data_IF_580902268544
#
_entry.id   IF_580902268544
#
_cell.length_a   1.000
_cell.length_b   1.000
_cell.length_c   1.000
_cell.angle_alpha   90.00
_cell.angle_beta   90.00
_cell.angle_gamma   90.00
#
_symmetry.space_group_name_H-M   'P 1'
#
loop_
_entity.id
_entity.type
_entity.pdbx_description
1 polymer ?
#
# COMPACT_ATOMS: atom_id res chain seq x y z
N UNK A 1 -17.67 7.80 -4.91
CA UNK A 1 -16.37 7.08 -3.95
C UNK A 1 -16.00 6.04 -4.13
N UNK A 2 -14.43 5.63 -4.23
CA UNK A 2 -14.17 4.38 -3.75
C UNK A 2 -13.56 3.93 -2.53
N UNK A 3 -13.62 2.95 -2.33
CA UNK A 3 -12.09 2.09 -1.38
C UNK A 3 -12.56 1.10 -1.38
N UNK A 4 -10.52 0.48 -1.14
CA UNK A 4 -10.46 -0.84 -1.51
C UNK A 4 -10.78 -2.13 0.02
N UNK A 5 -11.74 -1.25 0.88
CA UNK A 5 -12.34 -1.70 1.59
C UNK A 5 -13.42 -2.91 1.37
N UNK A 6 -14.12 -2.37 0.08
CA UNK A 6 -15.23 -2.80 -0.55
C UNK A 6 -14.61 -4.49 -1.38
N UNK A 7 -13.71 -4.61 -1.66
CA UNK A 7 -12.98 -5.20 -2.54
C UNK A 7 -11.74 -6.20 -2.12
N UNK A 8 -11.24 -5.77 -1.05
CA UNK A 8 -10.30 -5.73 -0.24
C UNK A 8 -10.54 -5.81 0.85
N UNK A 9 -9.58 -7.10 1.80
CA UNK A 9 -9.74 -7.24 2.92
C UNK A 9 -8.43 -7.39 3.92
N UNK A 10 -8.37 -6.58 4.98
CA UNK A 10 -7.11 -6.81 6.07
C UNK A 10 -7.34 -7.33 7.30
N UNK A 11 -7.00 -8.60 7.38
CA UNK A 11 -6.89 -9.38 8.46
C UNK A 11 -5.45 -8.78 9.26
N UNK A 12 -5.91 -8.78 10.61
CA UNK A 12 -4.76 -8.31 11.53
C UNK A 12 -4.28 -10.11 12.75
N UNK A 13 -3.21 -9.32 13.08
CA UNK A 13 -2.68 -10.90 13.72
C UNK A 13 -3.59 -11.46 14.58
N UNK A 14 -4.42 -10.51 15.17
CA UNK A 14 -5.61 -11.20 16.34
C UNK A 14 -6.86 -11.43 15.44
N UNK A 15 -6.61 -11.78 14.12
CA UNK A 15 -7.46 -12.36 13.56
C UNK A 15 -8.93 -11.65 13.30
N UNK A 16 -8.84 -10.27 13.65
CA UNK A 16 -10.09 -9.39 13.16
C UNK A 16 -9.66 -8.75 11.88
N UNK A 17 -10.82 -8.86 11.17
CA UNK A 17 -10.97 -7.73 9.93
C UNK A 17 -11.23 -6.43 10.21
N UNK A 18 -10.14 -5.47 9.71
CA UNK A 18 -10.35 -4.45 9.99
C UNK A 18 -10.41 -3.32 8.41
N UNK A 19 -10.61 -1.78 8.84
CA UNK A 19 -10.81 -0.97 7.63
C UNK A 19 -9.06 -1.02 6.62
N UNK A 20 -8.49 -1.90 5.62
CA UNK A 20 -7.97 -1.45 4.72
C UNK A 20 -6.78 -0.69 4.63
N UNK A 21 -7.32 0.62 5.00
CA UNK A 21 -5.96 1.62 5.17
C UNK A 21 -5.37 2.34 6.04
N UNK A 22 -4.46 3.00 5.95
CA UNK A 22 -3.47 2.98 7.72
C UNK A 22 -4.00 3.70 8.18
N UNK A 23 -4.85 4.25 8.40
CA UNK A 23 -5.69 5.78 9.30
C UNK A 23 -7.01 5.34 9.52
N UNK A 24 -7.28 3.77 9.20
CA UNK A 24 -8.46 2.62 9.65
C UNK A 24 -8.34 1.80 9.99
N UNK A 25 -6.86 1.39 10.05
CA UNK A 25 -6.31 0.36 10.92
C UNK A 25 -6.98 -0.28 12.29
N UNK A 26 -7.55 0.80 12.61
CA UNK A 26 -7.99 0.27 14.49
C UNK A 26 -9.65 0.22 14.10
N UNK A 27 -10.40 0.68 12.87
CA UNK A 27 -11.82 0.46 12.75
C UNK A 27 -11.85 -0.90 12.28
N UNK A 28 -12.55 -1.95 13.55
CA UNK A 28 -12.43 -3.23 13.45
C UNK A 28 -14.07 -3.35 12.24
N UNK A 29 -14.17 -4.10 11.20
CA UNK A 29 -15.06 -4.24 10.26
C UNK A 29 -15.44 -5.37 10.72
N UNK A 30 -15.18 -6.85 11.12
CA UNK A 30 -15.54 -7.78 11.98
C UNK A 30 -14.48 -8.47 12.92
N UNK A 31 -14.83 -8.67 13.94
CA UNK A 31 -14.19 -9.59 14.46
C UNK A 31 -13.90 -10.88 14.82
N UNK A 32 -13.33 -11.44 14.55
CA UNK A 32 -13.31 -12.68 14.86
C UNK A 32 -14.17 -13.78 15.90
N UNK A 33 -14.69 -15.11 15.35
CA UNK A 33 -15.14 -15.45 16.07
C UNK A 33 -14.85 -17.19 15.60
N UNK A 34 -14.79 -18.08 16.18
CA UNK A 34 -14.75 -19.24 16.13
C UNK A 34 -15.76 -20.24 15.68
N UNK A 35 -16.85 -19.54 16.08
CA UNK A 35 -17.87 -20.25 15.57
C UNK A 35 -18.77 -19.18 14.66
N UNK A 36 -17.98 -18.35 14.34
CA UNK A 36 -19.16 -17.31 13.33
C UNK A 36 -18.34 -17.19 12.40
N UNK A 37 -19.08 -17.14 11.01
CA UNK A 37 -19.19 -17.14 9.34
C UNK A 37 -18.17 -16.12 9.43
N UNK A 38 -17.05 -16.21 8.91
CA UNK A 38 -15.67 -15.20 8.65
C UNK A 38 -16.60 -14.24 7.02
N UNK A 39 -16.99 -15.45 6.38
CA UNK A 39 -17.11 -14.78 4.78
C UNK A 39 -19.01 -13.97 5.12
N UNK A 40 -19.33 -13.62 6.22
CA UNK A 40 -20.25 -12.48 5.99
C UNK A 40 -19.31 -11.16 5.79
N UNK A 41 -18.17 -11.05 6.02
CA UNK A 41 -17.75 -9.61 5.85
C UNK A 41 -18.01 -9.02 4.53
N UNK A 42 -18.32 -10.09 3.78
CA UNK A 42 -18.67 -9.82 2.15
C UNK A 42 -19.52 -10.55 1.25
N UNK A 43 -20.53 -10.58 2.19
CA UNK A 43 -22.13 -11.10 1.51
C UNK A 43 -22.96 -9.77 1.69
N UNK A 44 -24.32 -9.76 1.35
CA UNK A 44 -25.37 -8.88 1.64
C UNK A 44 -25.59 -8.75 3.00
N UNK A 45 -25.55 -7.65 2.94
CA UNK A 45 -25.98 -7.23 4.83
C UNK A 45 -24.47 -6.81 5.52
N UNK A 46 -23.11 -7.51 4.85
CA UNK A 46 -21.84 -7.33 5.34
C UNK A 46 -21.19 -6.09 5.27
N UNK A 47 -20.09 -5.57 6.37
CA UNK A 47 -19.78 -4.53 6.67
C UNK A 47 -19.41 -4.00 4.87
N UNK A 48 -18.75 -5.08 4.08
CA UNK A 48 -18.69 -3.88 2.25
C UNK A 48 -19.10 -3.83 1.89
N UNK A 49 -20.51 -4.61 1.81
CA UNK A 49 -21.50 -3.97 1.31
C UNK A 49 -22.09 -2.55 1.76
N UNK A 50 -22.16 -2.52 3.09
CA UNK A 50 -22.52 -1.35 3.61
C UNK A 50 -21.43 -0.20 3.40
N UNK A 51 -20.52 -0.23 3.75
CA UNK A 51 -19.50 0.78 2.73
C UNK A 51 -19.66 0.68 1.13
N UNK A 52 -19.69 -0.16 0.57
CA UNK A 52 -20.34 0.32 -1.26
C UNK A 52 -21.49 1.16 -1.10
N UNK A 53 -22.89 0.92 -0.63
CA UNK A 53 -23.81 1.56 -0.31
C UNK A 53 -23.68 2.62 0.10
N UNK A 54 -22.69 3.21 1.35
CA UNK A 54 -22.40 4.46 1.80
C UNK A 54 -21.61 5.14 0.22
N UNK A 55 -20.79 4.73 -0.14
CA UNK A 55 -19.83 5.23 -1.28
C UNK A 55 -20.50 5.15 -2.48
N UNK A 56 -21.66 4.78 -2.92
CA UNK A 56 -22.28 4.94 -4.21
C UNK A 56 -23.48 6.24 -3.80
N UNK A 57 -23.91 6.72 -2.34
CA UNK A 57 -24.33 7.41 -2.56
C UNK A 57 -23.53 8.96 -2.10
N UNK A 58 -22.60 8.89 -2.42
CA UNK A 58 -21.25 9.81 -1.52
C UNK A 58 -21.72 10.15 -0.20
N UNK A 59 -21.82 9.30 0.72
CA UNK A 59 -21.32 9.25 1.89
C UNK A 59 -20.52 8.62 2.31
N UNK A 60 -19.64 9.27 3.58
CA UNK A 60 -18.28 8.32 3.78
C UNK A 60 -18.72 7.25 4.93
N UNK A 61 -17.84 5.93 4.66
CA UNK A 61 -18.75 5.14 5.78
C UNK A 61 -18.28 5.47 7.34
N UNK A 62 -17.28 5.62 7.59
CA UNK A 62 -17.17 5.86 9.01
C UNK A 62 -16.28 7.55 8.62
N UNK A 63 -17.29 8.50 9.35
CA UNK A 63 -16.53 10.32 8.94
C UNK A 63 -15.44 10.66 10.10
N UNK A 64 -15.51 10.10 11.19
CA UNK A 64 -14.90 10.26 12.00
C UNK A 64 -12.83 9.79 11.05
N UNK A 65 -12.77 8.52 10.22
CA UNK A 65 -11.95 8.14 10.19
C UNK A 65 -11.54 8.25 8.44
N UNK A 66 -12.31 8.36 8.01
CA UNK A 66 -12.34 8.11 6.23
C UNK A 66 -11.81 9.47 5.79
N UNK A 67 -11.70 10.74 6.35
CA UNK A 67 -11.08 11.95 6.20
C UNK A 67 -9.38 11.73 5.95
N UNK A 68 -8.59 10.45 7.08
CA UNK A 68 -7.21 10.33 7.21
C UNK A 68 -7.26 9.92 6.00
N UNK A 69 -8.08 8.63 5.39
CA UNK A 69 -7.25 8.18 4.35
C UNK A 69 -6.86 8.34 2.84
N UNK A 70 -5.76 7.80 2.49
CA UNK A 70 -4.91 8.12 1.25
C UNK A 70 -5.70 6.87 0.54
N UNK A 71 -6.43 6.05 0.64
CA UNK A 71 -7.12 4.88 -0.05
C UNK A 71 -8.25 5.84 -1.02
N UNK A 72 -9.02 6.23 -0.34
CA UNK A 72 -10.13 7.06 -0.58
C UNK A 72 -9.73 7.48 -2.26
N UNK A 73 -10.71 7.03 -2.84
CA UNK A 73 -11.11 8.08 -4.19
C UNK A 73 -12.19 8.78 -4.85
N UNK A 74 -12.18 10.07 -5.05
CA UNK A 74 -13.33 10.72 -5.47
C UNK A 74 -13.97 11.06 -6.65
N UNK A 75 -12.87 9.78 -7.55
CA UNK A 75 -13.15 9.30 -9.22
C UNK A 75 -13.90 7.71 -9.18
N UNK A 76 -15.18 7.64 -9.70
CA UNK A 76 -15.56 6.61 -10.02
C UNK A 76 -16.83 6.67 -9.35
N UNK A 77 -17.07 5.08 -9.60
CA UNK A 77 -18.38 4.50 -8.98
C UNK A 77 -17.90 3.04 -8.11
N UNK A 78 -18.46 3.14 -6.91
CA UNK A 78 -18.16 1.54 -6.42
C UNK A 78 -18.70 0.26 -6.51
N UNK A 79 -17.99 -0.55 -7.62
CA UNK A 79 -18.54 -1.29 -7.97
C UNK A 79 -18.37 -2.91 -6.78
N UNK A 80 -19.49 -2.98 -5.98
CA UNK A 80 -19.10 -4.60 -5.19
C UNK A 80 -19.32 -5.65 -6.11
N UNK A 81 -18.28 -6.56 -5.69
CA UNK A 81 -18.58 -7.67 -5.85
C UNK A 81 -18.68 -9.19 -5.05
N UNK A 82 -19.36 -9.13 -4.39
CA UNK A 82 -19.52 -10.14 -2.86
C UNK A 82 -18.63 -11.55 -3.30
N UNK A 83 -18.41 -11.98 -4.35
CA UNK A 83 -17.49 -13.46 -4.31
C UNK A 83 -15.77 -13.00 -4.80
N UNK A 84 -15.81 -11.76 -5.00
CA UNK A 84 -14.16 -11.41 -5.95
C UNK A 84 -13.42 -10.95 -4.86
N UNK A 85 -12.38 -11.39 -4.40
CA UNK A 85 -11.56 -10.76 -3.53
C UNK A 85 -10.24 -10.19 -4.57
N UNK A 86 -9.98 -8.69 -4.34
CA UNK A 86 -8.67 -8.60 -5.42
C UNK A 86 -7.63 -8.75 -4.11
N UNK A 87 -7.47 -7.70 -2.86
CA UNK A 87 -6.41 -8.40 -1.89
C UNK A 87 -7.21 -8.83 -0.81
N UNK A 88 -6.28 -9.84 -0.52
CA UNK A 88 -6.60 -10.22 0.88
C UNK A 88 -4.71 -10.02 1.54
N UNK A 89 -5.54 -8.54 2.63
CA UNK A 89 -4.01 -8.53 3.19
C UNK A 89 -3.81 -9.47 4.67
N UNK A 90 -2.70 -9.96 4.74
CA UNK A 90 -2.57 -10.84 6.04
C UNK A 90 -1.55 -10.31 6.92
N UNK A 91 -1.92 -9.95 8.06
CA UNK A 91 -0.61 -9.37 8.74
C UNK A 91 -0.35 -10.75 9.91
N UNK A 92 1.08 -11.10 9.76
CA UNK A 92 1.22 -13.02 10.17
C UNK A 92 1.63 -12.06 11.84
N UNK A 93 2.63 -10.96 12.03
CA UNK A 93 2.29 -10.67 13.18
C UNK A 93 2.35 -9.18 13.05
N UNK A 94 2.30 -8.64 14.68
CA UNK A 94 2.22 -7.56 15.23
C UNK A 94 3.45 -6.38 15.64
N UNK A 95 4.38 -7.66 16.07
CA UNK A 95 5.88 -7.03 16.42
C UNK A 95 6.68 -6.78 15.55
N UNK A 96 7.16 -6.25 15.87
CA UNK A 96 8.63 -5.51 15.08
C UNK A 96 9.49 -4.62 15.60
N UNK A 97 11.06 -4.87 15.15
CA UNK A 97 11.93 -4.77 15.86
C UNK A 97 12.25 -3.26 15.44
N UNK A 98 12.07 -2.74 14.42
CA UNK A 98 12.18 -1.49 14.11
C UNK A 98 11.76 -0.61 14.23
N UNK A 99 12.13 0.78 14.65
CA UNK A 99 10.88 2.32 14.76
C UNK A 99 10.83 3.43 13.42
N UNK A 100 10.81 3.05 12.43
CA UNK A 100 10.54 3.77 11.33
C UNK A 100 9.85 5.15 11.75
N UNK A 101 10.10 5.95 10.96
CA UNK A 101 10.19 7.05 11.56
C UNK A 101 8.54 8.22 10.96
N UNK A 102 8.02 7.32 9.85
CA UNK A 102 6.99 7.82 9.07
C UNK A 102 5.83 6.24 9.20
N UNK A 103 6.02 5.36 10.28
CA UNK A 103 5.24 3.91 10.11
C UNK A 103 4.16 4.42 11.38
N UNK A 104 2.88 4.11 11.22
CA UNK A 104 2.19 4.17 12.19
C UNK A 104 2.21 2.87 13.61
N UNK A 105 2.99 1.97 12.92
CA UNK A 105 3.00 0.58 14.09
C UNK A 105 4.09 1.15 15.20
N UNK A 106 5.37 1.86 15.48
CA UNK A 106 5.77 2.56 16.99
C UNK A 106 4.72 2.69 17.77
N UNK A 107 4.19 3.59 17.77
CA UNK A 107 2.59 4.06 18.57
C UNK A 107 1.50 3.20 18.58
N UNK A 108 1.17 2.34 17.51
CA UNK A 108 0.49 1.31 17.83
C UNK A 108 0.25 0.63 18.51
N UNK A 109 1.99 0.00 18.36
CA UNK A 109 2.65 -1.12 19.54
C UNK A 109 2.75 -0.43 20.76
N UNK A 110 3.22 0.69 21.24
CA UNK A 110 2.54 1.26 22.41
C UNK A 110 1.52 1.49 23.49
N UNK A 111 0.41 1.66 22.24
CA UNK A 111 -0.87 1.50 22.68
C UNK A 111 -1.65 -0.34 22.85
N UNK A 112 -1.13 -1.09 22.08
CA UNK A 112 -1.46 -1.98 22.15
C UNK A 112 -0.14 -2.97 23.30
N UNK A 113 -1.80 -3.69 24.27
CA UNK A 113 -1.36 -4.10 25.84
C UNK A 113 -0.71 -5.70 25.15
N UNK A 114 -0.49 -6.02 24.56
CA UNK A 114 -0.18 -7.55 24.00
C UNK A 114 -0.11 -7.66 22.87
N UNK A 115 1.21 -7.97 22.08
CA UNK A 115 1.71 -8.20 20.47
C UNK A 115 1.00 -9.65 20.30
N UNK A 116 0.39 -9.41 19.10
CA UNK A 116 0.05 -10.86 18.25
C UNK A 116 0.47 -11.63 17.37
N UNK A 117 0.53 -12.93 17.49
CA UNK A 117 0.74 -13.76 15.78
C UNK A 117 -0.40 -13.97 15.64
N UNK A 118 -0.60 -13.90 14.47
CA UNK A 118 -2.06 -14.59 13.60
C UNK A 118 -1.63 -16.34 13.80
N UNK A 119 -2.09 -16.56 14.79
CA UNK A 119 -2.18 -18.50 14.45
C UNK A 119 -2.78 -19.23 12.98
N UNK A 120 -2.19 -20.25 12.82
CA UNK A 120 -2.86 -21.02 12.10
C UNK A 120 -4.03 -21.63 11.81
N UNK A 121 -4.46 -21.83 12.64
CA UNK A 121 -5.92 -22.48 13.06
C UNK A 121 -6.73 -21.39 12.88
N UNK A 122 -6.57 -19.81 13.27
CA UNK A 122 -7.45 -18.54 13.15
C UNK A 122 -7.53 -18.62 11.46
N UNK A 123 -6.15 -18.55 10.80
CA UNK A 123 -5.95 -18.72 9.12
C UNK A 123 -7.33 -19.57 8.52
N UNK A 124 -6.12 -20.55 9.04
CA UNK A 124 -7.32 -21.64 8.33
C UNK A 124 -8.58 -21.86 8.00
N UNK A 125 -9.38 -21.36 9.44
CA UNK A 125 -10.89 -21.32 9.57
C UNK A 125 -11.31 -19.93 8.52
N UNK A 126 -10.69 -19.49 8.74
CA UNK A 126 -10.71 -17.92 7.41
C UNK A 126 -11.17 -18.35 6.09
N UNK A 127 -9.86 -18.84 6.05
CA UNK A 127 -9.81 -19.60 4.84
C UNK A 127 -10.73 -20.58 3.98
N UNK A 128 -11.45 -21.54 5.23
CA UNK A 128 -12.69 -22.68 5.30
C UNK A 128 -13.97 -21.58 5.10
N UNK A 129 -14.31 -21.02 6.02
CA UNK A 129 -15.05 -19.92 5.61
C UNK A 129 -15.60 -19.51 4.28
N UNK A 130 -14.20 -18.63 3.58
CA UNK A 130 -14.21 -18.49 2.40
C UNK A 130 -14.56 -19.29 1.31
N UNK A 131 -13.98 -20.44 1.11
CA UNK A 131 -13.71 -21.25 0.47
C UNK A 131 -14.80 -22.02 0.19
N UNK A 132 -15.91 -22.06 1.34
CA UNK A 132 -17.45 -22.80 1.19
C UNK A 132 -18.23 -21.69 1.02
N UNK A 133 -18.28 -20.77 1.25
CA UNK A 133 -19.17 -19.21 0.52
C UNK A 133 -18.37 -19.09 -0.56
N UNK A 134 -17.50 -19.71 -1.72
CA UNK A 134 -17.22 -19.35 -2.96
C UNK A 134 -16.89 -18.14 -2.97
N UNK A 135 -15.96 -17.82 -2.22
CA UNK A 135 -15.09 -16.29 -2.17
C UNK A 135 -13.68 -16.72 -3.08
N UNK A 136 -13.63 -15.98 -4.45
CA UNK A 136 -12.40 -15.95 -4.88
C UNK A 136 -11.63 -15.00 -4.29
N UNK A 137 -10.24 -15.59 -4.42
CA UNK A 137 -9.15 -14.22 -3.93
C UNK A 137 -8.47 -13.98 -4.95
N UNK A 138 -7.86 -13.02 -5.19
CA UNK A 138 -7.16 -13.04 -6.66
C UNK A 138 -5.50 -13.28 -5.63
N UNK A 139 -5.37 -12.27 -4.91
CA UNK A 139 -4.12 -11.97 -4.34
C UNK A 139 -3.84 -11.70 -2.69
N UNK A 140 -2.75 -12.45 -2.27
CA UNK A 140 -2.31 -12.51 -0.76
C UNK A 140 -0.96 -11.67 -0.77
N UNK A 141 -1.62 -10.51 0.13
CA UNK A 141 -0.10 -10.07 0.59
C UNK A 141 -0.16 -10.60 2.10
N UNK A 142 0.76 -10.74 2.28
CA UNK A 142 1.26 -11.15 3.77
C UNK A 142 2.61 -10.42 4.26
N UNK A 143 1.77 -8.94 4.76
CA UNK A 143 2.29 -7.87 5.66
C UNK A 143 1.02 -6.51 6.45
N UNK A 144 1.85 -6.12 7.23
CA UNK A 144 0.88 -5.70 8.33
C UNK A 144 1.60 -4.70 8.92
N UNK A 145 1.67 -4.20 10.16
CA UNK A 145 1.65 -3.06 10.80
C UNK A 145 3.28 -3.89 11.85
N UNK A 146 3.51 -5.01 11.75
CA UNK A 146 4.43 -5.72 12.23
C UNK A 146 5.64 -6.21 11.14
N UNK A 147 6.40 -7.08 11.21
CA UNK A 147 7.20 -8.15 10.37
C UNK A 147 6.55 -9.18 10.41
N UNK A 148 6.44 -9.36 9.20
CA UNK A 148 5.85 -11.07 9.19
C UNK A 148 6.57 -12.24 9.25
N UNK A 149 7.76 -11.82 9.64
CA UNK A 149 9.01 -12.92 10.21
C UNK A 149 8.99 -12.92 11.41
N UNK A 150 8.30 -12.34 12.36
CA UNK A 150 8.35 -12.47 13.52
C UNK A 150 7.45 -13.43 14.47
N UNK A 151 6.75 -14.12 13.05
CA UNK A 151 5.28 -14.85 13.64
C UNK A 151 6.40 -16.70 13.17
N UNK A 152 6.61 -17.15 13.71
CA UNK A 152 7.91 -18.60 13.42
C UNK A 152 6.56 -19.50 12.49
N UNK A 153 5.46 -19.13 12.34
CA UNK A 153 4.30 -20.36 11.50
C UNK A 153 4.07 -19.62 10.31
N UNK A 154 5.00 -18.51 9.82
CA UNK A 154 4.42 -17.96 8.89
C UNK A 154 4.84 -19.20 7.65
N UNK A 155 5.27 -19.72 7.36
CA UNK A 155 5.76 -20.97 6.69
C UNK A 155 4.24 -21.59 6.16
N UNK A 156 3.83 -22.01 7.56
CA UNK A 156 2.24 -22.81 7.50
C UNK A 156 1.42 -22.08 7.07
N UNK A 157 1.42 -20.28 7.38
CA UNK A 157 0.00 -19.59 6.51
C UNK A 157 0.09 -19.37 5.30
N UNK A 158 1.25 -19.51 4.88
CA UNK A 158 1.32 -19.10 3.40
C UNK A 158 1.33 -19.90 2.89
N UNK A 159 1.68 -21.73 3.18
CA UNK A 159 1.01 -22.74 2.84
C UNK A 159 -0.61 -23.06 2.65
N UNK A 160 -0.89 -22.72 3.77
CA UNK A 160 -2.22 -22.50 3.74
C UNK A 160 -3.06 -21.61 2.78
N UNK A 161 -2.72 -20.60 2.36
CA UNK A 161 -3.35 -19.66 1.53
C UNK A 161 -3.04 -20.22 -0.16
N UNK A 162 -1.63 -20.71 -0.38
CA UNK A 162 -1.87 -21.83 -1.50
C UNK A 162 -2.42 -22.57 -1.58
N UNK A 163 -2.64 -23.57 -0.62
CA UNK A 163 -3.64 -24.99 -0.32
C UNK A 163 -4.77 -24.72 -0.95
N UNK A 164 -5.42 -23.97 -0.23
CA UNK A 164 -7.19 -23.08 -0.60
C UNK A 164 -6.99 -22.48 -1.53
N UNK A 165 -5.91 -21.44 -2.34
CA UNK A 165 -6.04 -21.02 -3.23
C UNK A 165 -5.15 -21.35 -4.26
N UNK A 166 -5.24 -21.92 -4.84
CA UNK A 166 -3.79 -22.34 -6.20
C UNK A 166 -3.75 -21.86 -6.95
N UNK A 167 -4.80 -21.01 -7.52
CA UNK A 167 -4.73 -19.93 -8.26
C UNK A 167 -4.26 -18.30 -7.63
N UNK A 168 -4.00 -18.14 -6.46
CA UNK A 168 -3.80 -16.64 -6.26
C UNK A 168 -2.40 -16.19 -6.48
N UNK A 169 -2.17 -14.83 -6.04
CA UNK A 169 -1.18 -14.53 -6.48
C UNK A 169 -0.80 -14.46 -4.76
N UNK A 170 0.92 -15.40 -4.68
CA UNK A 170 0.94 -14.79 -2.99
C UNK A 170 2.26 -13.88 -2.93
N UNK A 171 2.16 -12.56 -2.43
CA UNK A 171 3.53 -11.59 -1.83
C UNK A 171 3.40 -11.93 -0.43
N UNK A 172 4.86 -11.72 -0.21
CA UNK A 172 5.31 -11.34 1.23
C UNK A 172 6.02 -10.00 1.20
N UNK A 173 6.20 -8.92 2.25
CA UNK A 173 6.56 -7.96 2.19
C UNK A 173 7.03 -8.05 3.71
N UNK A 174 8.45 -7.93 3.50
CA UNK A 174 9.43 -7.78 4.93
C UNK A 174 10.62 -6.64 5.08
N UNK A 175 10.81 -6.59 6.04
CA UNK A 175 12.27 -5.76 6.14
C UNK A 175 13.40 -6.62 6.50
N UNK A 176 13.59 -7.47 6.45
CA UNK A 176 14.20 -8.96 6.18
C UNK A 176 15.14 -9.18 7.51
N UNK A 177 14.43 -8.83 8.67
CA UNK A 177 15.26 -8.95 10.10
C UNK A 177 14.80 -10.52 10.79
N UNK A 178 14.16 -10.91 10.11
CA UNK A 178 14.25 -12.37 10.46
C UNK A 178 15.78 -13.30 10.08
N UNK A 179 15.52 -14.46 10.39
CA UNK A 179 16.67 -15.24 10.38
C UNK A 179 16.25 -16.44 9.05
N UNK A 180 17.32 -15.86 7.93
CA UNK A 180 17.34 -16.70 6.91
C UNK A 180 17.39 -18.32 6.80
N UNK A 181 15.76 -18.83 6.47
CA UNK A 181 15.97 -20.42 6.54
C UNK A 181 15.90 -20.91 4.72
N UNK A 182 16.49 -21.82 4.30
CA UNK A 182 16.36 -22.35 3.19
C UNK A 182 14.81 -22.34 2.24
N UNK A 183 14.16 -23.12 3.60
CA UNK A 183 12.70 -23.78 3.23
C UNK A 183 11.90 -22.35 2.82
N UNK A 184 12.14 -21.27 3.26
CA UNK A 184 11.80 -19.68 2.80
C UNK A 184 11.35 -19.67 1.06
N UNK A 185 12.33 -20.75 0.59
CA UNK A 185 12.51 -20.03 -1.18
C UNK A 185 11.16 -20.72 -1.53
N UNK A 186 10.64 -21.91 -0.74
CA UNK A 186 10.14 -23.03 -1.26
C UNK A 186 8.99 -22.76 -0.30
N UNK A 187 8.32 -21.75 -0.03
CA UNK A 187 7.08 -21.93 0.88
C UNK A 187 5.90 -21.33 -0.54
N UNK A 188 6.04 -21.29 -1.46
CA UNK A 188 5.10 -21.01 -2.85
C UNK A 188 4.62 -19.57 -2.53
N UNK A 189 5.56 -18.74 -2.45
CA UNK A 189 5.43 -17.54 -2.80
C UNK A 189 5.40 -17.10 -4.46
N UNK A 190 5.08 -16.15 -4.73
CA UNK A 190 5.04 -16.05 -6.14
C UNK A 190 6.09 -14.68 -6.46
N UNK A 191 6.11 -13.85 -5.02
CA UNK A 191 7.11 -12.89 -4.85
C UNK A 191 7.03 -12.62 -3.16
N UNK A 192 8.35 -12.15 -3.33
CA UNK A 192 9.09 -11.33 -2.02
C UNK A 192 9.33 -10.03 -2.32
N UNK A 193 9.22 -9.23 -1.47
CA UNK A 193 9.96 -7.75 -0.95
C UNK A 193 10.62 -7.26 -0.60
N UNK A 194 12.11 -7.13 -0.31
CA UNK A 194 13.19 -6.94 0.85
C UNK A 194 12.53 -5.23 0.52
N UNK A 195 12.16 -4.50 1.97
CA UNK A 195 12.02 -3.46 2.53
C UNK A 195 13.59 -2.87 2.96
N UNK A 196 14.61 -2.21 1.90
CA UNK A 196 15.75 -2.08 2.79
C UNK A 196 15.50 -0.52 1.54
N UNK A 197 15.82 0.49 2.63
CA UNK A 197 15.71 1.82 2.39
C UNK A 197 17.12 2.69 2.23
N UNK A 198 18.13 1.94 1.27
CA UNK A 198 19.43 2.49 1.53
C UNK A 198 20.48 1.55 1.15
N UNK A 199 21.61 1.77 1.08
CA UNK A 199 22.82 1.32 0.19
C UNK A 199 24.21 0.96 1.08
N UNK A 200 24.14 1.81 2.81
CA UNK A 200 24.66 1.19 3.74
C UNK A 200 24.30 1.88 5.44
N UNK A 201 24.51 1.28 6.50
CA UNK A 201 23.80 1.47 7.43
C UNK A 201 23.65 2.71 7.67
N UNK A 202 24.37 3.82 7.33
CA UNK A 202 24.18 5.55 7.62
C UNK A 202 22.29 6.12 6.87
N UNK A 203 22.58 5.58 5.64
CA UNK A 203 21.02 6.07 4.37
C UNK A 203 20.11 5.00 5.16
N UNK A 204 20.11 3.82 5.38
CA UNK A 204 19.45 2.74 5.71
C UNK A 204 18.54 3.06 6.99
N UNK A 205 18.94 3.41 8.30
CA UNK A 205 18.90 3.64 9.74
C UNK A 205 18.23 4.78 9.72
N UNK A 206 18.76 6.23 9.01
CA UNK A 206 17.63 7.50 8.57
C UNK A 206 16.44 6.66 9.19
N UNK A 207 15.92 6.33 8.20
CA UNK A 207 14.31 6.09 8.37
C UNK A 207 13.75 4.17 8.65
N UNK A 208 14.88 3.45 8.74
CA UNK A 208 14.46 2.36 9.52
C UNK A 208 15.17 2.12 10.98
N UNK A 209 15.07 2.64 11.53
CA UNK A 209 15.69 2.98 13.43
C UNK A 209 15.95 1.86 13.81
N UNK A 210 16.82 1.99 14.59
CA UNK A 210 17.30 -0.32 14.78
C UNK A 210 17.54 -0.81 13.89
N UNK A 211 17.53 -1.04 12.36
CA UNK A 211 17.95 -1.68 11.63
C UNK A 211 19.39 -2.22 11.83
N UNK A 212 19.55 -3.32 10.87
CA UNK A 212 20.94 -3.67 10.95
C UNK A 212 21.25 -4.15 9.22
N UNK A 213 21.89 -3.13 8.45
CA UNK A 213 21.53 -3.41 7.11
C UNK A 213 22.32 -4.26 6.60
N UNK A 214 23.60 -4.62 6.99
CA UNK A 214 24.36 -6.01 6.29
C UNK A 214 23.40 -7.37 7.22
N UNK A 215 22.49 -7.02 7.69
CA UNK A 215 21.61 -8.82 8.18
C UNK A 215 20.20 -8.65 6.77
N UNK A 216 19.77 -7.43 6.72
CA UNK A 216 18.51 -7.28 6.13
C UNK A 216 19.51 -7.56 4.38
N UNK A 217 20.27 -6.86 4.30
CA UNK A 217 20.92 -6.85 2.92
C UNK A 217 21.53 -8.70 2.77
N UNK A 218 22.32 -9.00 3.53
CA UNK A 218 22.57 -10.38 3.41
C UNK A 218 21.12 -11.41 3.53
N UNK A 219 19.76 -11.14 3.81
CA UNK A 219 19.39 -12.23 3.82
C UNK A 219 18.84 -12.09 2.34
N UNK A 220 18.75 -10.61 1.93
CA UNK A 220 18.35 -11.02 0.51
C UNK A 220 19.02 -11.44 -0.39
N UNK A 221 20.35 -11.65 -0.14
CA UNK A 221 21.65 -11.89 -1.07
C UNK A 221 21.17 -13.17 -0.70
N UNK A 222 20.81 -14.20 0.42
CA UNK A 222 20.86 -15.88 0.77
C UNK A 222 19.87 -16.18 -0.11
N UNK A 223 18.54 -15.49 0.15
CA UNK A 223 17.55 -15.75 -0.73
C UNK A 223 17.70 -15.73 -2.01
N UNK A 224 17.68 -14.91 -2.79
CA UNK A 224 18.05 -14.31 -4.09
C UNK A 224 18.83 -15.56 -4.84
N UNK A 225 20.15 -15.65 -4.07
CA UNK A 225 21.10 -16.79 -4.87
C UNK A 225 20.82 -17.98 -4.37
N UNK A 226 19.90 -18.38 -3.39
CA UNK A 226 19.53 -20.01 -2.91
C UNK A 226 18.00 -20.14 -3.84
N UNK A 227 17.21 -18.88 -4.23
CA UNK A 227 16.05 -19.16 -5.44
C UNK A 227 16.90 -19.42 -6.96
N UNK A 228 17.98 -18.60 -7.06
CA UNK A 228 18.40 -18.89 -8.44
C UNK A 228 19.09 -20.03 -8.39
N UNK A 229 19.96 -20.56 -7.66
CA UNK A 229 20.36 -21.87 -7.73
C UNK A 229 19.48 -23.19 -7.64
N UNK A 230 18.31 -23.03 -7.08
CA UNK A 230 17.61 -24.09 -6.80
C UNK A 230 15.99 -23.93 -7.93
N UNK A 231 16.54 -22.85 -9.23
CA UNK A 231 15.87 -23.27 -10.13
C UNK A 231 14.25 -22.09 -9.43
N UNK A 232 13.98 -21.82 -8.49
CA UNK A 232 13.14 -21.63 -7.73
C UNK A 232 11.94 -20.50 -8.70
N UNK A 233 10.61 -20.29 -8.82
CA UNK A 233 10.18 -19.72 -9.80
C UNK A 233 9.74 -18.27 -9.38
N UNK A 234 9.94 -17.89 -7.94
CA UNK A 234 9.68 -16.58 -6.93
C UNK A 234 10.86 -15.51 -7.27
N UNK A 235 9.92 -14.84 -7.35
CA UNK A 235 10.08 -13.29 -7.75
C UNK A 235 10.80 -12.16 -6.95
N UNK A 236 12.12 -11.94 -6.59
CA UNK A 236 13.01 -11.29 -5.76
C UNK A 236 12.74 -9.48 -6.19
N UNK A 237 12.25 -8.71 -5.36
CA UNK A 237 12.34 -7.30 -5.50
C UNK A 237 12.69 -6.32 -4.19
N UNK A 238 14.05 -5.81 -4.73
CA UNK A 238 14.19 -4.76 -3.56
C UNK A 238 13.31 -3.65 -3.51
N UNK A 239 12.72 -3.60 -2.38
CA UNK A 239 11.46 -2.15 -2.58
C UNK A 239 12.48 -1.24 -1.99
N UNK A 240 12.84 0.07 -2.36
CA UNK A 240 13.53 1.19 -2.21
C UNK A 240 12.45 2.62 -1.74
N UNK A 241 12.13 3.00 -0.80
CA UNK A 241 11.79 4.17 -0.66
C UNK A 241 12.22 5.41 -1.13
N UNK A 242 12.42 6.38 -1.65
CA UNK A 242 13.28 7.56 -2.01
C UNK A 242 12.54 8.77 -0.81
N UNK A 243 13.73 8.62 -0.14
CA UNK A 243 13.91 9.93 0.89
C UNK A 243 15.23 10.85 0.75
N UNK A 244 15.01 11.80 0.82
CA UNK A 244 16.15 13.06 0.61
C UNK A 244 17.59 12.75 1.02
N UNK A 245 17.65 11.79 1.98
CA UNK A 245 19.07 11.32 2.54
C UNK A 245 19.65 9.70 1.20
N UNK A 246 18.42 9.77 0.71
CA UNK A 246 18.90 8.24 -0.19
C UNK A 246 18.70 8.27 -2.05
N UNK A 247 18.48 9.60 -2.37
CA UNK A 247 18.34 9.89 -3.43
C UNK A 247 19.16 10.62 -4.42
N UNK A 248 20.96 10.23 -4.25
CA UNK A 248 21.86 10.87 -4.79
C UNK A 248 22.20 9.85 -5.85
N UNK A 249 22.90 10.59 -6.43
CA UNK A 249 23.66 9.44 -7.53
C UNK A 249 24.29 8.13 -7.41
N UNK A 250 25.27 8.21 -6.34
CA UNK A 250 26.55 7.96 -5.76
C UNK A 250 25.08 6.61 -5.19
N UNK A 251 24.23 7.18 -4.35
CA UNK A 251 23.25 5.58 -4.19
C UNK A 251 22.77 4.75 -4.49
N UNK A 252 22.16 5.75 -5.85
CA UNK A 252 20.72 4.75 -7.02
C UNK A 252 21.90 4.05 -8.00
N UNK A 253 23.12 5.12 -8.26
CA UNK A 253 24.23 3.77 -8.69
C UNK A 253 24.34 2.62 -7.71
N UNK A 254 24.68 2.75 -6.61
CA UNK A 254 25.33 1.76 -6.10
C UNK A 254 24.01 0.36 -5.61
N UNK A 255 23.13 1.30 -5.48
CA UNK A 255 21.92 0.16 -5.31
C UNK A 255 21.99 -1.11 -6.33
N UNK A 256 21.78 -0.32 -7.91
CA UNK A 256 21.78 -1.14 -9.08
C UNK A 256 22.69 -2.24 -9.26
N UNK A 257 23.76 -1.65 -8.77
CA UNK A 257 25.01 -2.58 -8.94
C UNK A 257 24.63 -3.60 -7.92
N UNK A 258 24.79 -3.39 -6.34
CA UNK A 258 24.02 -4.65 -5.70
C UNK A 258 23.02 -5.17 -5.98
N UNK A 259 21.76 -4.90 -6.75
CA UNK A 259 20.66 -5.38 -7.24
C UNK A 259 21.30 -6.87 -8.31
N UNK A 260 21.93 -5.92 -8.93
CA UNK A 260 22.34 -6.50 -9.99
C UNK A 260 23.45 -7.72 -10.14
N UNK A 261 24.66 -7.43 -8.82
CA UNK A 261 25.50 -8.46 -8.66
C UNK A 261 25.04 -9.30 -7.89
N UNK A 262 23.43 -9.17 -7.15
CA UNK A 262 22.62 -10.47 -6.22
C UNK A 262 21.90 -11.05 -7.37
N UNK A 263 21.39 -10.05 -8.72
CA UNK A 263 20.44 -11.17 -9.26
C UNK A 263 18.80 -11.07 -8.58
N UNK A 264 18.56 -9.80 -8.49
CA UNK A 264 17.53 -9.23 -7.72
C UNK A 264 16.39 -9.06 -8.93
N UNK A 265 15.17 -9.84 -8.97
CA UNK A 265 14.46 -9.15 -10.91
C UNK A 265 14.26 -8.01 -10.57
N UNK A 266 13.60 -7.19 -9.10
CA UNK A 266 13.26 -5.96 -9.39
C UNK A 266 14.12 -4.67 -8.29
N UNK A 267 14.43 -4.05 -8.69
CA UNK A 267 14.98 -3.00 -8.10
C UNK A 267 13.85 -1.60 -8.09
N UNK A 268 13.07 -1.53 -6.98
CA UNK A 268 11.94 -0.72 -6.94
C UNK A 268 11.68 0.49 -6.03
N UNK A 269 12.26 1.38 -7.07
CA UNK A 269 12.03 2.44 -6.05
C UNK A 269 10.21 3.03 -6.26
N UNK A 270 10.17 3.52 -4.24
CA UNK A 270 9.29 4.27 -4.32
C UNK A 270 9.06 5.51 -3.92
N UNK A 271 8.09 6.17 -4.45
CA UNK A 271 8.19 7.67 -4.64
C UNK A 271 7.01 8.02 -3.06
N UNK A 272 7.33 8.23 -1.98
CA UNK A 272 6.52 8.86 -0.71
C UNK A 272 5.94 10.36 -0.57
N UNK A 273 4.99 10.93 -0.35
CA UNK A 273 4.96 12.12 0.56
C UNK A 273 4.81 12.22 1.58
N UNK A 274 4.84 11.03 2.21
CA UNK A 274 5.43 10.87 4.15
C UNK A 274 6.48 11.44 4.30
N UNK A 275 6.76 12.01 5.33
CA UNK A 275 8.02 12.18 6.05
C UNK A 275 8.75 12.77 5.10
N UNK A 276 10.56 12.22 5.30
CA UNK A 276 11.70 12.27 4.48
C UNK A 276 11.46 12.49 3.02
N UNK A 277 10.82 12.57 2.40
CA UNK A 277 10.39 12.70 1.07
C UNK A 277 11.29 12.93 0.00
N UNK A 278 11.53 12.44 -0.92
CA UNK A 278 13.00 12.94 -1.77
C UNK A 278 12.30 14.16 -2.56
N UNK A 279 13.37 15.39 -1.95
CA UNK A 279 12.90 16.74 -3.19
C UNK A 279 13.97 16.51 -4.48
N UNK A 280 14.55 15.61 -4.86
CA UNK A 280 15.51 15.48 -5.52
C UNK A 280 14.67 15.09 -7.12
N UNK A 281 14.18 13.90 -6.71
CA UNK A 281 13.42 12.97 -7.68
C UNK A 281 12.28 13.05 -7.41
N UNK A 282 11.37 13.74 -8.06
CA UNK A 282 9.66 13.95 -7.56
C UNK A 282 8.84 13.01 -8.91
N UNK A 283 9.95 12.60 -9.55
CA UNK A 283 9.14 11.53 -10.65
C UNK A 283 9.77 10.73 -11.10
N UNK A 284 9.11 9.34 -12.18
CA UNK A 284 9.48 8.47 -12.81
C UNK A 284 9.64 8.98 -14.56
N UNK A 285 9.74 10.32 -14.73
CA UNK A 285 10.57 10.42 -15.28
C UNK A 285 11.90 11.53 -15.08
N UNK A 286 12.04 12.07 -13.83
CA UNK A 286 13.49 12.94 -13.42
C UNK A 286 13.91 11.46 -13.35
N UNK A 287 13.89 10.14 -12.54
CA UNK A 287 14.20 9.17 -11.70
C UNK A 287 15.01 8.52 -13.28
N UNK A 288 14.18 8.44 -13.93
CA UNK A 288 14.60 7.57 -15.56
C UNK A 288 16.25 8.60 -15.93
N UNK A 289 15.27 9.72 -16.29
CA UNK A 289 16.89 10.76 -17.04
C UNK A 289 17.90 10.47 -16.05
N UNK A 290 18.23 10.54 -14.47
CA UNK A 290 18.78 10.02 -13.79
C UNK A 290 19.60 9.11 -13.98
N UNK A 291 18.73 7.92 -14.19
CA UNK A 291 19.59 6.45 -14.52
C UNK A 291 20.23 5.93 -15.53
N UNK A 292 19.78 7.36 -17.01
CA UNK A 292 20.39 7.14 -17.78
C UNK A 292 21.61 8.15 -17.71
N UNK A 293 22.02 8.81 -17.47
CA UNK A 293 22.74 9.70 -16.58
C UNK A 293 24.26 8.71 -16.05
N UNK A 294 23.76 8.21 -15.47
CA UNK A 294 24.57 7.09 -14.75
C UNK A 294 24.46 5.59 -15.10
N UNK A 295 24.00 6.10 -16.62
CA UNK A 295 24.83 4.65 -17.86
C UNK A 295 24.08 3.56 -17.50
N UNK A 296 22.75 4.23 -16.65
CA UNK A 296 22.22 2.30 -16.35
C UNK A 296 21.39 1.89 -18.06
N UNK A 297 21.68 0.76 -18.12
CA UNK A 297 20.99 -0.05 -19.39
C UNK A 297 19.75 0.88 -19.40
N UNK A 298 19.07 1.45 -20.55
CA UNK A 298 17.65 1.69 -20.60
C UNK A 298 17.05 0.34 -21.13
N UNK A 299 17.31 -0.62 -21.19
CA UNK A 299 16.56 -2.65 -21.14
C UNK A 299 16.33 -2.45 -20.01
N UNK A 300 17.12 -2.07 -19.25
CA UNK A 300 17.13 -2.55 -17.41
C UNK A 300 15.76 -1.33 -16.39
N UNK A 301 15.62 -0.14 -17.52
CA UNK A 301 14.42 0.87 -16.85
C UNK A 301 13.18 0.44 -17.72
N UNK A 302 12.25 0.10 -16.73
CA UNK A 302 11.02 -0.21 -16.67
C UNK A 302 9.96 0.64 -15.93
N UNK A 303 9.64 2.39 -16.87
CA UNK A 303 8.82 2.86 -15.50
C UNK A 303 7.65 3.58 -16.46
N UNK A 304 6.69 3.55 -16.02
CA UNK A 304 5.34 3.76 -16.31
C UNK A 304 5.94 5.43 -16.37
N UNK A 305 5.89 6.22 -17.54
CA UNK A 305 5.69 7.44 -17.41
C UNK A 305 4.27 8.12 -17.24
N UNK A 306 4.47 8.95 -16.22
CA UNK A 306 2.78 9.25 -15.68
C UNK A 306 2.30 10.19 -17.04
N UNK A 307 2.83 10.72 -17.89
CA UNK A 307 2.15 11.05 -19.47
C UNK A 307 1.57 10.08 -19.89
N UNK A 308 1.29 8.45 -19.72
CA UNK A 308 0.73 7.36 -20.21
C UNK A 308 -0.73 7.47 -19.71
N UNK A 309 -0.88 7.87 -18.32
CA UNK A 309 -2.17 8.35 -17.77
C UNK A 309 -2.95 9.73 -18.28
N UNK A 310 -2.54 10.54 -18.89
CA UNK A 310 -2.39 11.64 -19.75
C UNK A 310 -3.12 11.66 -21.00
N UNK A 311 -2.77 10.40 -21.31
CA UNK A 311 -2.80 10.18 -23.03
C UNK A 311 -4.02 9.19 -23.37
N UNK A 312 -4.95 8.84 -22.49
CA UNK A 312 -5.93 7.52 -22.98
C UNK A 312 -6.85 8.24 -23.28
N UNK A 313 -7.13 8.68 -24.13
CA UNK A 313 -8.88 9.30 -24.01
C UNK A 313 -9.43 8.29 -25.21
N UNK A 314 -9.42 7.27 -25.02
CA UNK A 314 -10.65 6.23 -25.87
C UNK A 314 -11.87 5.64 -24.94
N UNK A 315 -12.71 5.99 -25.15
CA UNK A 315 -13.97 5.70 -23.58
C UNK A 315 -14.57 4.08 -24.41
N UNK A 316 -13.41 2.92 -25.21
CA UNK A 316 -13.94 1.68 -25.28
C UNK A 316 -13.06 1.15 -23.91
N UNK A 317 -11.80 1.58 -24.17
CA UNK A 317 -10.41 0.97 -23.23
C UNK A 317 -11.46 1.35 -21.67
N UNK A 318 -11.89 2.03 -21.11
CA UNK A 318 -12.97 2.82 -20.15
C UNK A 318 -13.69 2.24 -18.88
N UNK A 319 -13.62 1.09 -19.34
CA UNK A 319 -15.33 0.21 -18.65
C UNK A 319 -14.28 -0.51 -17.98
N UNK A 320 -13.42 -1.32 -17.15
CA UNK A 320 -13.09 -2.28 -16.18
C UNK A 320 -11.82 -2.36 -15.74
N UNK A 321 -11.22 -1.31 -14.80
CA UNK A 321 -10.36 -0.97 -14.16
C UNK A 321 -10.10 -0.10 -12.27
N UNK A 322 -10.20 -1.31 -11.82
CA UNK A 322 -10.08 -0.69 -10.16
C UNK A 322 -8.34 -0.34 -9.63
N UNK A 323 -8.09 -0.27 -8.86
CA UNK A 323 -7.06 0.68 -8.08
C UNK A 323 -5.27 0.07 -8.65
N UNK A 324 -4.59 1.01 -8.68
CA UNK A 324 -3.18 1.04 -9.97
C UNK A 324 -2.19 0.02 -9.10
N UNK A 325 -1.95 -0.16 -7.91
CA UNK A 325 -0.75 -0.74 -7.06
C UNK A 325 -0.76 -2.55 -7.41
N UNK A 326 -1.72 -3.13 -7.24
CA UNK A 326 -1.58 -4.28 -7.76
C UNK A 326 -1.52 -4.99 -9.45
N UNK A 327 -2.05 -3.60 -10.05
CA UNK A 327 -2.20 -4.36 -11.69
C UNK A 327 -0.59 -4.03 -12.22
N UNK A 328 0.38 -3.41 -11.71
CA UNK A 328 1.38 -2.72 -12.05
C UNK A 328 2.13 -4.13 -11.61
N UNK A 329 2.03 -4.53 -10.97
CA UNK A 329 2.67 -6.03 -10.69
C UNK A 329 2.09 -7.00 -11.22
N UNK A 330 0.84 -7.28 -11.63
CA UNK A 330 0.23 -8.38 -12.58
C UNK A 330 0.44 -8.46 -14.29
N UNK A 331 0.66 -7.18 -14.47
CA UNK A 331 1.06 -6.79 -16.50
C UNK A 331 2.41 -6.71 -16.73
N UNK A 332 3.21 -6.47 -15.53
CA UNK A 332 5.11 -6.31 -15.25
C UNK A 332 4.52 -7.93 -15.57
N UNK A 333 4.03 -8.79 -14.32
CA UNK A 333 4.44 -10.31 -14.29
C UNK A 333 4.17 -10.76 -15.90
N UNK A 334 3.47 -10.23 -16.48
CA UNK A 334 2.98 -10.95 -17.67
C UNK A 334 4.47 -10.77 -18.77
N UNK A 335 4.82 -9.41 -18.87
CA UNK A 335 5.74 -8.59 -19.96
C UNK A 335 7.40 -9.10 -19.23
N UNK A 336 7.62 -9.67 -17.66
CA UNK A 336 8.56 -9.82 -17.42
C UNK A 336 8.72 -11.69 -17.43
N UNK A 337 8.04 -12.36 -17.42
CA UNK A 337 8.15 -14.04 -17.66
C UNK A 337 8.66 -14.20 -18.76
N UNK A 338 9.05 -13.11 -19.90
CA UNK A 338 9.54 -12.75 -21.08
C UNK A 338 10.72 -12.05 -20.76
N UNK A 339 11.37 -12.06 -19.67
CA UNK A 339 13.11 -11.54 -19.42
C UNK A 339 13.85 -12.72 -19.69
N UNK A 340 13.99 -12.79 -21.22
CA UNK A 340 15.06 -14.65 -21.08
C UNK A 340 16.32 -14.47 -20.28
N UNK A 341 16.71 -13.09 -19.98
CA UNK A 341 18.41 -12.82 -19.74
C UNK A 341 18.44 -12.82 -18.21
N UNK A 342 16.99 -13.15 -17.21
CA UNK A 342 17.06 -12.75 -15.74
C UNK A 342 18.15 -11.45 -15.51
N UNK A 343 18.15 -10.38 -15.98
CA UNK A 343 18.76 -8.87 -15.62
C UNK A 343 17.78 -8.40 -14.59
N UNK A 344 18.48 -8.23 -13.96
CA UNK A 344 17.65 -6.98 -12.85
C UNK A 344 17.06 -5.89 -14.01
N UNK A 345 15.63 -5.35 -13.69
CA UNK A 345 14.96 -4.48 -13.78
C UNK A 345 15.18 -3.54 -12.99
N UNK A 346 14.74 -1.72 -13.43
CA UNK A 346 14.53 -0.93 -12.16
C UNK A 346 12.56 -0.37 -12.76
N UNK A 347 11.86 -0.40 -11.36
CA UNK A 347 10.83 -0.28 -11.72
C UNK A 347 10.26 0.95 -10.84
N UNK A 348 9.44 1.93 -10.89
CA UNK A 348 9.13 3.23 -9.74
C UNK A 348 7.30 2.60 -9.60
N UNK A 349 6.83 3.04 -8.16
CA UNK A 349 5.43 3.24 -7.66
C UNK A 349 5.69 4.56 -7.25
N UNK A 350 4.16 5.05 -6.82
CA UNK A 350 4.32 6.28 -6.16
C UNK A 350 2.86 6.55 -5.40
N UNK A 351 3.12 7.05 -4.40
CA UNK A 351 2.44 7.22 -3.13
C UNK A 351 2.03 8.89 -3.92
N UNK A 352 0.85 9.32 -3.84
CA UNK A 352 0.95 10.69 -4.03
C UNK A 352 -0.15 11.61 -3.42
N UNK A 353 -0.33 12.49 -3.47
CA UNK A 353 -0.86 12.82 -2.77
C UNK A 353 -1.42 13.55 -5.07
N UNK A 354 -3.00 13.85 -4.83
CA UNK A 354 -2.88 14.14 -6.56
C UNK A 354 -3.89 15.28 -6.12
N UNK A 355 -3.38 16.35 -6.79
CA UNK A 355 -4.31 17.69 -6.56
C UNK A 355 -5.68 17.43 -7.63
N UNK A 356 -6.12 16.75 -8.45
CA UNK A 356 -7.17 17.07 -9.26
C UNK A 356 -8.06 16.02 -8.07
N UNK A 357 -7.79 14.34 -7.30
CA UNK A 357 -8.52 14.26 -6.33
C UNK A 357 -9.04 14.92 -5.58
N UNK A 358 -8.00 15.74 -4.81
CA UNK A 358 -8.29 16.67 -3.48
C UNK A 358 -9.71 17.75 -4.05
N UNK A 359 -9.22 18.16 -5.62
CA UNK A 359 -10.28 19.67 -5.95
C UNK A 359 -11.83 18.44 -6.36
N UNK A 360 -11.89 17.29 -6.34
CA UNK A 360 -12.84 16.80 -6.89
C UNK A 360 -13.43 16.82 -5.50
N UNK A 361 -12.85 15.98 -4.84
CA UNK A 361 -13.20 16.22 -2.82
C UNK A 361 -13.93 17.36 -2.42
N UNK A 362 -13.37 18.24 -3.01
CA UNK A 362 -13.76 19.80 -2.63
C UNK A 362 -15.42 20.25 -3.17
N UNK A 363 -15.02 19.72 -4.34
CA UNK A 363 -16.37 20.13 -5.85
C UNK A 363 -17.62 19.31 -4.58
N UNK A 364 -17.41 18.08 -4.66
CA UNK A 364 -18.20 17.20 -4.19
C UNK A 364 -18.56 17.71 -2.76
N UNK A 365 -17.58 17.92 -1.73
CA UNK A 365 -18.33 18.69 -0.52
C UNK A 365 -19.08 19.58 -0.44
N UNK A 366 -18.80 20.70 -1.93
CA UNK A 366 -19.81 21.30 -1.88
C UNK A 366 -20.66 21.78 -2.59
N UNK A 367 -21.49 20.67 -3.40
CA UNK A 367 -22.41 20.07 -3.75
C UNK A 367 -23.48 19.29 -2.75
N UNK A 368 -22.99 18.48 -1.68
CA UNK A 368 -23.35 17.86 -0.12
C UNK A 368 -23.72 19.22 0.40
N UNK A 369 -22.88 20.12 0.40
CA UNK A 369 -23.54 20.96 1.66
C UNK A 369 -24.69 22.38 0.96
N UNK A 370 -24.86 21.80 -0.65
CA UNK A 370 -25.88 22.44 -1.56
C UNK A 370 -27.39 21.31 -1.06
N UNK A 371 -27.09 20.20 -0.72
CA UNK A 371 -28.20 19.47 -0.55
C UNK A 371 -28.49 19.28 1.18
N UNK A 372 -27.93 19.86 1.44
CA UNK A 372 -27.80 19.60 3.58
C UNK A 372 -27.39 18.80 4.10
N UNK A 373 -26.67 18.46 3.20
CA UNK A 373 -25.50 17.29 4.12
C UNK A 373 -24.14 18.02 4.50
N UNK A 374 -24.36 19.29 5.37
CA UNK A 374 -23.30 19.38 6.08
C UNK A 374 -22.10 19.00 6.87
N UNK A 375 -22.40 18.01 7.78
CA UNK A 375 -21.79 17.08 8.17
C UNK A 375 -20.34 16.45 6.98
N UNK A 376 -21.12 15.65 5.73
CA UNK A 376 -20.47 15.26 5.15
C UNK A 376 -19.49 16.05 4.25
N UNK A 377 -20.19 17.53 4.17
CA UNK A 377 -19.28 18.28 3.48
C UNK A 377 -18.06 18.90 4.57
N UNK A 378 -18.35 19.23 5.78
CA UNK A 378 -17.19 18.83 6.38
C UNK A 378 -16.34 18.20 6.35
N UNK A 379 -16.38 16.64 6.39
CA UNK A 379 -15.65 15.57 6.58
C UNK A 379 -14.85 15.92 5.38
N UNK A 380 -15.25 16.44 3.77
CA UNK A 380 -14.41 16.48 2.68
C UNK A 380 -13.58 17.32 2.70
N UNK A 381 -14.12 18.33 3.43
CA UNK A 381 -12.81 19.51 4.11
C UNK A 381 -11.79 18.85 4.40
N UNK A 382 -11.79 18.74 5.70
CA UNK A 382 -10.92 17.81 6.75
C UNK A 382 -10.19 16.77 5.84
N UNK A 383 -10.89 16.06 4.73
CA UNK A 383 -10.35 14.99 4.20
C UNK A 383 -9.14 15.89 3.35
N UNK A 384 -9.26 16.39 2.42
CA UNK A 384 -8.26 17.65 1.57
C UNK A 384 -7.57 18.24 2.58
N UNK A 385 -7.66 18.88 4.13
CA UNK A 385 -6.59 19.70 4.89
C UNK A 385 -6.35 18.27 5.91
N UNK A 386 -6.43 17.16 5.99
CA UNK A 386 -5.60 15.88 6.73
C UNK A 386 -4.46 15.83 5.41
N UNK A 387 -4.59 15.57 4.42
CA UNK A 387 -3.79 15.23 3.40
C UNK A 387 -2.80 16.56 2.79
N UNK A 388 -3.33 17.56 2.74
CA UNK A 388 -2.26 19.10 2.67
C UNK A 388 -0.94 18.77 3.60
N UNK A 389 -2.01 18.45 4.41
CA UNK A 389 -0.89 18.86 6.08
C UNK A 389 -0.15 17.51 6.40
N UNK A 390 -0.41 16.36 6.05
CA UNK A 390 0.19 14.98 6.60
C UNK A 390 1.83 15.31 5.90
N UNK A 391 2.38 15.79 4.76
CA UNK A 391 3.74 15.86 4.22
C UNK A 391 4.28 16.85 5.53
N UNK A 392 3.84 17.59 6.02
CA UNK A 392 4.53 18.71 7.22
C UNK A 392 5.14 17.60 8.09
N UNK A 393 4.71 16.40 8.74
CA UNK A 393 5.59 15.64 9.36
C UNK A 393 6.19 15.45 9.31
N UNK A 394 7.74 15.36 9.07
CA UNK A 394 8.97 15.13 8.98
C UNK A 394 9.31 15.72 8.12
N UNK A 395 8.75 16.94 7.00
CA UNK A 395 9.14 17.65 6.25
C UNK A 395 9.25 19.01 6.56
N UNK A 396 10.10 19.86 7.46
CA UNK A 396 10.02 21.53 7.51
C UNK A 396 10.38 22.00 6.49
N UNK A 397 10.75 21.53 5.10
CA UNK A 397 10.65 22.69 4.22
C UNK A 397 9.64 22.21 3.43
N UNK A 398 8.65 21.66 3.33
CA UNK A 398 7.16 21.71 2.61
C UNK A 398 6.17 22.55 3.48
N UNK A 399 5.59 23.45 2.22
CA UNK A 399 4.72 24.82 2.57
C UNK A 399 3.63 23.92 2.33
N UNK A 400 2.45 23.39 3.22
CA UNK A 400 1.09 23.27 2.70
C UNK A 400 0.26 25.01 1.85
N UNK A 401 0.56 25.46 2.54
CA UNK A 401 -0.10 26.89 1.48
C UNK A 401 0.30 26.71 0.11
N UNK A 402 0.83 26.43 -0.65
CA UNK A 402 1.46 26.31 -1.77
C UNK A 402 0.38 24.96 -2.66
N UNK A 403 -0.08 24.29 -2.22
CA UNK A 403 -1.09 23.21 -2.33
C UNK A 403 -2.28 24.06 -2.54
N UNK A 404 -2.81 24.85 -0.75
CA UNK A 404 -3.97 25.81 -1.04
C UNK A 404 -3.69 26.74 -2.02
N UNK A 405 -2.95 27.42 -2.02
CA UNK A 405 -2.97 28.21 -3.54
C UNK A 405 -3.32 27.72 -4.83
N UNK A 406 -2.99 26.21 -4.90
CA UNK A 406 -3.29 25.53 -6.22
C UNK A 406 -5.02 25.05 -6.22
N UNK A 407 -5.38 24.67 -4.88
CA UNK A 407 -6.92 24.59 -4.45
C UNK A 407 -7.50 25.21 -4.83
N UNK A 408 -7.38 26.83 -4.44
CA UNK A 408 -7.79 27.55 -5.55
C UNK A 408 -9.27 27.88 -4.93
N UNK A 409 -9.89 28.59 -6.00
CA UNK A 409 -11.18 28.66 -5.53
C UNK A 409 -12.26 27.43 -5.05
N UNK A 410 -11.70 26.10 -5.48
CA UNK A 410 -12.49 25.12 -4.99
C UNK A 410 -12.66 25.06 -3.41
N UNK A 411 -11.41 25.00 -2.74
CA UNK A 411 -11.33 25.28 -1.41
C UNK A 411 -11.57 26.41 -0.86
N UNK A 412 -11.67 27.75 -1.24
CA UNK A 412 -11.92 28.80 -0.35
C UNK A 412 -13.20 28.84 -0.62
N UNK A 413 -14.05 28.86 -1.72
CA UNK A 413 -15.68 28.51 -1.99
C UNK A 413 -16.07 27.87 -0.72
N UNK A 414 -15.63 26.17 -0.71
CA UNK A 414 -16.53 25.44 0.42
C UNK A 414 -16.17 25.77 1.75
N UNK A 415 -14.77 26.34 2.06
CA UNK A 415 -14.30 26.59 3.73
C UNK A 415 -15.61 27.40 3.72
N UNK A 416 -15.41 28.88 2.91
CA UNK A 416 -16.61 30.20 3.43
C UNK A 416 -17.70 29.83 3.76
N UNK A 417 -18.05 28.51 2.45
CA UNK A 417 -19.88 28.54 2.69
C UNK A 417 -20.17 27.73 3.97
N UNK A 418 -19.22 27.22 4.45
CA UNK A 418 -19.22 26.00 6.17
C UNK A 418 -19.23 27.15 6.95
N UNK A 419 -18.52 28.41 6.83
CA UNK A 419 -18.13 28.82 8.05
C UNK A 419 -19.33 30.50 8.15
N UNK A 420 -19.75 30.79 7.28
CA UNK A 420 -21.29 31.14 7.19
C UNK A 420 -22.62 30.22 7.66
N UNK A 421 -22.61 29.36 7.41
CA UNK A 421 -24.02 28.30 8.27
C UNK A 421 -23.17 28.27 9.89
N UNK A 422 -22.15 28.23 10.17
CA UNK A 422 -21.80 27.98 11.31
C UNK A 422 -22.74 29.23 12.43
N UNK A 423 -22.51 30.62 11.84
CA UNK A 423 -22.61 32.00 12.18
C UNK A 423 -24.01 31.88 12.37
N UNK A 424 -25.25 31.30 11.72
CA UNK A 424 -26.78 31.32 11.81
C UNK A 424 -27.30 30.37 12.57
N UNK A 425 -26.92 29.51 12.96
CA UNK A 425 -27.11 28.51 13.87
C UNK A 425 -26.35 28.89 15.43
N UNK A 426 -26.03 29.94 15.66
CA UNK A 426 -25.54 30.50 17.30
C UNK A 426 -27.05 31.34 17.60
N UNK A 427 -28.13 31.84 17.10
CA UNK A 427 -28.78 32.50 17.34
C UNK A 427 -30.17 31.85 17.59
#
# INVERSE_FOLDING_TARGET
MQCPSVDSLFLRANGNFVCWDDAGSDKVLLRYGASKDMSCIVFAGGPCEAIAKNLACNILPFPEICPGCYCLSFSGSPCFRSRILNVMQVEPSSRCTLRCKACATPLERERLQQPHDLSPSVFEKVLQDFARSGIDIRTFDFSGHGEPMMNPDLPQIISLARKYYPGAFLTLITNAHGDFEEGHVFSGLDQIQFSIDGVDQESFEKYRVGGNYEKALGYMESFTRTARAEGSPVRTVWRYILFNHNDKADQLGKAFEIASAFGVHDLRFIFTHKGMWSTALTSAAELRDFLIDLKVPSRSIQMDSFNSLRKRQKLSQLLKRSHTFYRTARKLWRKVKRNPLRSTIITADYYQLYEPELKKALDLGYELLRCGREPDARAMLMHVDKMVQSPVSGNAAYDPAIIYRHLGCSYSRLKAALSDRSAGTAT
#
